data_IF_509172735873
#
_entry.id   IF_509172735873
#
_cell.length_a   1.000
_cell.length_b   1.000
_cell.length_c   1.000
_cell.angle_alpha   90.00
_cell.angle_beta   90.00
_cell.angle_gamma   90.00
#
_symmetry.space_group_name_H-M   'P 1'
#
loop_
_entity.id
_entity.type
_entity.pdbx_description
1 polymer ?
#
# COMPACT_ATOMS: atom_id res chain seq x y z
N UNK A 1 -12.44 -4.60 27.91
CA UNK A 1 -12.40 -5.83 26.84
C UNK A 1 -12.92 -5.72 25.77
N UNK A 2 -11.90 -5.69 24.86
CA UNK A 2 -11.89 -5.10 23.47
C UNK A 2 -12.84 -5.64 22.52
N UNK A 3 -14.17 -6.44 23.01
CA UNK A 3 -14.96 -6.65 21.93
C UNK A 3 -14.61 -7.78 20.78
N UNK A 4 -13.22 -7.80 20.71
CA UNK A 4 -13.12 -8.50 19.45
C UNK A 4 -12.99 -10.27 20.03
N UNK A 5 -14.07 -11.09 19.32
CA UNK A 5 -14.01 -12.46 19.15
C UNK A 5 -12.75 -13.19 17.88
N UNK A 6 -12.23 -13.77 19.13
CA UNK A 6 -11.22 -14.51 18.20
C UNK A 6 -11.09 -16.12 18.04
N UNK A 7 -10.82 -16.84 17.15
CA UNK A 7 -10.82 -18.46 17.07
C UNK A 7 -10.26 -18.79 17.81
N UNK A 8 -10.17 -19.73 19.18
CA UNK A 8 -9.11 -20.85 19.82
C UNK A 8 -8.17 -21.88 19.30
N UNK A 9 -8.69 -22.04 17.31
CA UNK A 9 -7.79 -22.95 16.79
C UNK A 9 -6.88 -21.88 15.83
N UNK A 10 -5.55 -22.25 15.62
CA UNK A 10 -4.84 -21.79 14.45
C UNK A 10 -5.66 -21.88 13.06
N UNK A 11 -5.30 -20.73 12.56
CA UNK A 11 -5.43 -20.89 11.12
C UNK A 11 -5.87 -22.14 10.19
N UNK A 12 -4.48 -22.67 9.94
CA UNK A 12 -4.18 -24.03 9.30
C UNK A 12 -5.37 -24.82 9.87
N UNK A 13 -5.89 -25.15 11.42
CA UNK A 13 -6.75 -25.87 11.38
C UNK A 13 -8.09 -25.79 11.17
N UNK A 14 -8.32 -24.67 11.30
CA UNK A 14 -9.70 -23.87 10.59
C UNK A 14 -9.74 -24.07 9.12
N UNK A 15 -9.04 -24.16 8.21
CA UNK A 15 -8.84 -24.38 6.49
C UNK A 15 -9.11 -25.63 6.43
N UNK A 16 -8.64 -26.75 7.40
CA UNK A 16 -8.89 -28.26 7.67
C UNK A 16 -10.05 -28.65 7.82
N UNK A 17 -10.95 -28.17 8.81
CA UNK A 17 -12.41 -27.95 8.64
C UNK A 17 -13.54 -27.23 8.38
N UNK A 18 -13.02 -26.92 6.94
CA UNK A 18 -13.57 -26.68 5.72
C UNK A 18 -13.92 -24.94 6.23
N UNK A 19 -13.30 -24.21 7.43
CA UNK A 19 -14.20 -22.91 7.47
C UNK A 19 -13.02 -21.79 6.10
N UNK A 20 -13.56 -21.11 5.73
CA UNK A 20 -13.29 -19.74 4.49
C UNK A 20 -12.09 -18.84 5.46
N UNK A 21 -11.53 -18.82 4.89
CA UNK A 21 -10.33 -17.67 5.55
C UNK A 21 -10.37 -16.58 4.70
N UNK A 22 -10.00 -15.83 5.05
CA UNK A 22 -9.58 -13.85 4.82
C UNK A 22 -8.80 -13.87 5.27
N UNK A 23 -7.92 -12.97 4.46
CA UNK A 23 -6.67 -12.02 4.94
C UNK A 23 -7.19 -10.53 4.82
N UNK A 24 -6.80 -9.78 6.09
CA UNK A 24 -7.06 -8.16 5.57
C UNK A 24 -6.07 -8.22 6.36
N UNK A 25 -5.11 -7.33 5.40
CA UNK A 25 -3.43 -6.93 5.45
C UNK A 25 -3.77 -5.26 5.52
N UNK A 26 -3.85 -4.62 6.72
CA UNK A 26 -3.53 -2.96 7.12
C UNK A 26 -2.12 -2.51 6.03
N UNK A 27 -2.19 -2.77 4.99
CA UNK A 27 -0.61 -1.93 4.28
C UNK A 27 -0.96 0.00 4.87
N UNK A 28 0.06 0.13 5.56
CA UNK A 28 0.56 1.43 5.14
C UNK A 28 0.56 2.59 4.77
N UNK A 29 1.32 1.97 2.99
CA UNK A 29 1.61 2.55 1.50
C UNK A 29 0.12 3.02 1.44
N UNK A 30 -1.22 2.12 1.49
CA UNK A 30 -2.27 2.52 0.97
C UNK A 30 -2.83 3.71 1.34
N UNK A 31 -2.51 4.04 2.73
CA UNK A 31 -2.39 5.05 4.01
C UNK A 31 -2.17 6.59 3.20
N UNK A 32 -0.81 6.13 3.19
CA UNK A 32 0.14 7.20 2.14
C UNK A 32 -0.29 7.41 0.99
N UNK A 33 -0.61 7.06 0.13
CA UNK A 33 -1.26 7.32 -0.96
C UNK A 33 -2.43 7.56 -1.41
N UNK A 34 -3.57 7.33 -0.32
CA UNK A 34 -4.56 8.27 0.07
C UNK A 34 -4.36 9.57 0.39
N UNK A 35 -3.90 9.59 1.67
CA UNK A 35 -3.30 10.88 2.16
C UNK A 35 -2.68 12.41 1.08
N UNK A 36 -1.61 11.53 0.17
CA UNK A 36 -1.06 12.32 -1.09
C UNK A 36 -2.35 12.44 -1.69
N UNK A 37 -2.78 11.77 -2.36
CA UNK A 37 -4.21 12.31 -2.88
C UNK A 37 -5.09 13.02 -2.89
N UNK A 38 -5.51 13.05 -1.34
CA UNK A 38 -6.17 14.21 -0.83
C UNK A 38 -5.67 15.93 -0.26
N UNK A 39 -3.82 15.84 -0.67
CA UNK A 39 -3.45 16.82 -0.27
C UNK A 39 -3.22 17.47 -1.62
N UNK A 40 -3.05 16.75 -2.78
CA UNK A 40 -2.96 17.16 -4.40
C UNK A 40 -4.59 17.56 -4.66
N UNK A 41 -5.26 17.22 -4.01
CA UNK A 41 -6.77 18.34 -4.19
C UNK A 41 -6.99 19.12 -3.43
N UNK A 42 -6.63 19.44 -2.12
CA UNK A 42 -6.36 20.33 -1.40
C UNK A 42 -5.32 21.64 -1.49
N UNK A 43 -4.59 21.19 -2.27
CA UNK A 43 -3.68 22.24 -2.87
C UNK A 43 -4.26 23.13 -4.65
N UNK A 44 -5.78 22.49 -4.47
CA UNK A 44 -6.47 22.91 -5.31
C UNK A 44 -5.77 22.55 -6.95
N UNK A 45 -5.82 21.20 -7.16
CA UNK A 45 -5.21 20.88 -8.31
C UNK A 45 -6.11 19.61 -8.31
N UNK A 46 -6.53 19.55 -9.42
CA UNK A 46 -7.40 18.20 -10.02
C UNK A 46 -6.89 16.75 -9.02
N UNK A 47 -8.33 16.19 -8.62
CA UNK A 47 -7.94 14.98 -7.93
C UNK A 47 -7.27 14.28 -9.76
N UNK A 48 -6.53 13.16 -8.42
CA UNK A 48 -5.83 12.31 -9.49
C UNK A 48 -6.54 10.93 -9.28
N UNK A 49 -7.06 10.40 -10.58
CA UNK A 49 -7.53 8.73 -10.56
C UNK A 49 -6.21 7.83 -10.74
N UNK A 50 -5.63 7.79 -9.89
CA UNK A 50 -4.98 6.43 -9.29
C UNK A 50 -5.03 5.20 -10.24
N UNK A 51 -6.23 4.84 -10.71
CA UNK A 51 -6.10 3.49 -11.60
C UNK A 51 -5.90 3.86 -12.91
N UNK A 52 -5.95 5.33 -13.22
CA UNK A 52 -4.93 5.75 -14.90
C UNK A 52 -3.67 5.96 -14.99
N UNK A 53 -3.07 6.17 -14.24
CA UNK A 53 -2.00 6.76 -14.19
C UNK A 53 -1.04 5.89 -14.97
N UNK A 54 -0.50 6.56 -16.19
CA UNK A 54 0.12 5.69 -17.27
C UNK A 54 2.08 5.30 -16.66
N UNK A 55 2.38 4.47 -17.10
CA UNK A 55 3.50 3.06 -16.59
C UNK A 55 4.42 3.48 -17.18
N UNK A 56 4.47 4.56 -18.34
CA UNK A 56 5.66 5.43 -19.14
C UNK A 56 6.15 6.62 -18.72
N UNK A 57 5.62 6.77 -17.97
CA UNK A 57 5.97 8.58 -16.97
C UNK A 57 7.54 9.01 -16.79
N UNK A 58 8.22 9.45 -17.79
CA UNK A 58 9.45 10.06 -18.22
C UNK A 58 10.19 10.19 -16.58
N UNK A 59 9.54 10.89 -16.01
CA UNK A 59 9.83 11.96 -14.78
C UNK A 59 9.70 10.55 -13.31
N UNK A 60 8.90 9.66 -13.18
CA UNK A 60 9.08 8.36 -12.06
C UNK A 60 9.99 8.23 -12.64
N UNK A 61 10.73 7.55 -14.10
CA UNK A 61 12.27 6.83 -14.64
C UNK A 61 13.41 7.31 -14.07
N UNK A 62 13.27 8.94 -14.31
CA UNK A 62 14.66 9.57 -14.16
C UNK A 62 14.70 10.09 -12.39
N UNK A 63 13.57 9.67 -11.87
CA UNK A 63 14.02 9.73 -10.12
C UNK A 63 13.68 8.45 -9.52
N UNK A 64 13.63 6.96 -10.20
CA UNK A 64 13.90 5.93 -9.84
C UNK A 64 15.63 5.96 -10.07
N UNK A 65 15.79 6.02 -11.58
CA UNK A 65 17.42 6.10 -12.18
C UNK A 65 18.40 6.59 -11.30
N UNK A 66 18.35 7.71 -10.18
CA UNK A 66 18.89 8.95 -9.82
C UNK A 66 19.10 7.90 -8.39
N UNK A 67 18.47 6.89 -8.28
CA UNK A 67 18.62 6.10 -7.01
C UNK A 67 17.63 7.07 -5.46
N UNK A 68 17.10 8.20 -6.20
CA UNK A 68 16.07 8.97 -5.18
C UNK A 68 14.64 8.33 -4.80
N UNK A 69 15.13 7.19 -4.16
CA UNK A 69 14.11 6.11 -3.76
C UNK A 69 13.61 6.12 -1.98
N UNK A 70 14.00 6.90 -1.54
CA UNK A 70 13.72 7.33 -0.33
C UNK A 70 11.71 7.73 -0.18
N UNK A 71 11.07 6.46 0.81
CA UNK A 71 10.05 6.92 0.83
C UNK A 71 9.22 6.27 -0.25
N UNK A 72 10.04 5.44 -1.71
CA UNK A 72 9.46 4.73 -2.60
C UNK A 72 8.84 3.43 -1.90
N UNK A 73 7.62 2.56 -2.04
CA UNK A 73 7.21 1.64 -1.52
C UNK A 73 8.75 0.18 -2.14
N UNK A 74 8.71 -0.60 -1.46
CA UNK A 74 10.07 -1.63 -1.71
C UNK A 74 11.38 -1.32 -2.13
N UNK A 75 11.58 0.26 -2.56
CA UNK A 75 12.88 0.78 -3.13
C UNK A 75 13.92 1.29 -1.54
N UNK A 76 12.95 1.64 -0.50
CA UNK A 76 13.68 2.46 0.36
C UNK A 76 15.15 1.91 1.14
N UNK A 77 15.21 0.32 0.91
CA UNK A 77 16.14 0.28 1.34
C UNK A 77 17.73 0.38 0.95
N UNK A 78 18.95 0.94 2.07
CA UNK A 78 19.86 1.05 1.77
C UNK A 78 20.97 0.02 0.24
N UNK A 79 20.64 -1.05 -0.20
CA UNK A 79 20.90 -1.61 -0.58
C UNK A 79 20.27 -1.79 -2.38
N UNK A 80 18.80 -1.06 -2.20
CA UNK A 80 18.17 -0.46 -3.47
C UNK A 80 18.50 0.41 -4.27
N UNK A 81 18.81 1.75 -2.98
CA UNK A 81 19.34 2.64 -3.51
C UNK A 81 20.80 2.89 -3.82
#
# INVERSE_FOLDING_TARGET
TDGTVTTTLEYHTCETLGLVKMDFLGLSNLTVIRDTLNNIEANGKQRIDHTKIPLDDRATYDLLSRGDTLGVFQLDSDGMR
#
